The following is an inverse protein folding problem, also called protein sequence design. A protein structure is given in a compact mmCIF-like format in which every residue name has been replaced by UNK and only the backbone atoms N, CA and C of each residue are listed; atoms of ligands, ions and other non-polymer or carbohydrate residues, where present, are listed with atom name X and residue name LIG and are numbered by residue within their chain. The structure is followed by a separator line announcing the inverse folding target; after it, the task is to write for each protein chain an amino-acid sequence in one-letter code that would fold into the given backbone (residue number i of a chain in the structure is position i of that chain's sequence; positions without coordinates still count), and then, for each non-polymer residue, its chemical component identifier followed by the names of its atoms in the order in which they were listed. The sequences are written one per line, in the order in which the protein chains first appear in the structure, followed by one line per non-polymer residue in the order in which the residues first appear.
data_IF_285268116824
#
_entry.id   IF_285268116824
#
_cell.length_a   1.000
_cell.length_b   1.000
_cell.length_c   1.000
_cell.angle_alpha   90.00
_cell.angle_beta   90.00
_cell.angle_gamma   90.00
#
_symmetry.space_group_name_H-M   'P 1'
#
loop_
_entity.id
_entity.type
_entity.pdbx_description
1 polymer ?
#
# COMPACT_ATOMS: atom_id res chain seq x y z
N UNK A 1 17.14 8.45 0.56
CA UNK A 1 16.59 7.14 1.23
C UNK A 1 15.97 7.15 2.84
N UNK A 2 15.03 6.34 2.60
CA UNK A 2 14.07 6.16 3.61
C UNK A 2 15.13 5.00 4.91
N UNK A 3 14.37 5.39 5.68
CA UNK A 3 14.95 5.07 6.76
C UNK A 3 13.74 4.30 7.58
N UNK A 4 13.70 3.05 7.25
CA UNK A 4 12.27 2.23 7.80
C UNK A 4 12.78 2.00 9.56
N UNK A 5 11.35 2.41 10.19
CA UNK A 5 11.18 1.90 11.81
C UNK A 5 9.91 1.72 12.07
N UNK A 6 9.69 1.51 13.40
CA UNK A 6 7.92 1.61 14.22
C UNK A 6 7.49 0.11 12.94
N UNK A 7 8.18 -0.71 12.83
CA UNK A 7 7.44 -1.94 12.11
C UNK A 7 7.14 -1.38 10.19
N UNK A 8 7.26 -0.79 10.06
CA UNK A 8 7.42 -0.21 8.28
C UNK A 8 8.68 -1.27 7.69
N UNK A 9 8.18 -1.61 6.32
CA UNK A 9 8.86 -2.42 5.46
C UNK A 9 9.17 -1.48 4.26
N UNK A 10 9.88 -1.28 3.48
CA UNK A 10 9.97 -0.88 1.91
C UNK A 10 9.18 -2.65 1.09
N UNK A 11 8.45 -2.42 0.42
CA UNK A 11 7.88 -3.56 -0.02
C UNK A 11 8.31 -3.28 -2.00
N UNK A 12 8.31 -2.16 -2.35
CA UNK A 12 8.82 -1.09 -4.05
C UNK A 12 9.59 -0.24 -3.89
N UNK A 13 10.65 -0.48 -3.87
CA UNK A 13 11.69 0.89 -4.00
C UNK A 13 10.88 1.81 -5.05
N UNK A 14 10.84 1.27 -6.48
CA UNK A 14 10.37 2.24 -7.42
C UNK A 14 9.56 3.22 -7.37
N UNK A 15 8.25 3.37 -6.58
CA UNK A 15 7.16 3.84 -5.67
C UNK A 15 7.41 4.24 -4.53
N UNK A 16 8.61 3.91 -3.80
CA UNK A 16 8.62 3.96 -2.21
C UNK A 16 7.74 3.54 -1.67
N UNK A 17 7.26 2.16 -2.14
CA UNK A 17 5.78 1.39 -0.68
C UNK A 17 6.09 1.13 0.11
N UNK A 18 6.05 1.53 1.20
CA UNK A 18 6.41 0.83 2.47
C UNK A 18 4.93 0.86 3.07
N UNK A 19 5.22 -0.30 3.62
CA UNK A 19 4.28 -1.09 4.57
C UNK A 19 4.07 -1.51 6.18
N UNK A 20 3.33 -1.31 6.79
CA UNK A 20 3.48 -1.71 8.47
C UNK A 20 2.15 -2.55 8.70
N UNK A 21 2.78 -3.76 8.63
CA UNK A 21 1.35 -5.17 9.58
C UNK A 21 0.90 -4.33 10.98
N UNK A 22 -0.19 -4.32 11.02
CA UNK A 22 -1.16 -3.78 12.12
C UNK A 22 -1.67 -5.07 13.02
N UNK A 23 -1.85 -6.09 12.82
CA UNK A 23 -2.16 -7.73 13.31
C UNK A 23 -3.60 -7.67 12.71
N UNK A 24 -4.17 -8.90 12.93
CA UNK A 24 -5.20 -9.14 12.84
C UNK A 24 -5.85 -8.76 11.35
N UNK A 25 -4.89 -9.25 10.40
CA UNK A 25 -5.16 -9.14 8.74
C UNK A 25 -5.06 -7.62 8.50
N UNK A 26 -4.64 -6.23 9.03
CA UNK A 26 -4.63 -5.12 9.21
C UNK A 26 -3.62 -4.83 8.62
N UNK A 27 -3.13 -3.78 7.25
CA UNK A 27 -2.17 -3.03 6.94
C UNK A 27 -1.90 -1.83 6.80
N UNK A 28 -0.99 -1.20 6.70
CA UNK A 28 -0.74 0.05 6.58
C UNK A 28 0.08 0.65 5.31
N UNK A 29 -0.04 1.27 4.28
CA UNK A 29 0.72 1.53 3.11
C UNK A 29 0.54 2.98 3.12
N UNK A 30 1.96 3.16 2.18
CA UNK A 30 1.75 4.35 1.71
C UNK A 30 2.85 4.15 0.64
N UNK A 31 2.14 4.90 -0.62
CA UNK A 31 3.52 5.02 -1.59
C UNK A 31 3.89 6.53 -2.58
N UNK A 32 4.22 6.11 -3.12
CA UNK A 32 4.57 7.65 -4.08
C UNK A 32 4.01 7.49 -5.87
N UNK A 33 2.74 7.42 -6.23
CA UNK A 33 2.37 7.50 -7.26
C UNK A 33 2.88 8.56 -8.17
N UNK A 34 3.68 8.40 -9.23
CA UNK A 34 4.54 8.65 -10.69
C UNK A 34 2.99 9.61 -11.59
N UNK A 35 3.10 10.53 -11.55
CA UNK A 35 2.46 11.81 -11.95
C UNK A 35 3.11 12.38 -13.62
N UNK A 36 2.47 11.50 -14.77
CA UNK A 36 3.09 11.50 -15.52
C UNK A 36 3.51 13.00 -16.27
N UNK A 37 4.59 13.32 -16.82
CA UNK A 37 5.04 14.11 -17.20
C UNK A 37 6.62 15.29 -16.95
N UNK A 38 6.55 15.17 -15.69
CA UNK A 38 7.04 16.41 -14.72
C UNK A 38 7.96 15.88 -13.36
N UNK A 39 8.58 14.77 -13.21
CA UNK A 39 9.25 14.27 -12.03
C UNK A 39 8.17 14.46 -10.97
N UNK A 40 6.98 14.41 -11.14
CA UNK A 40 6.14 15.05 -10.28
C UNK A 40 5.16 13.66 -9.49
N UNK A 41 5.21 14.11 -8.18
CA UNK A 41 4.91 12.25 -6.96
C UNK A 41 3.07 13.14 -6.50
N UNK A 42 2.62 12.18 -6.54
CA UNK A 42 1.46 12.12 -5.41
C UNK A 42 1.62 11.11 -4.73
N UNK A 43 1.95 11.66 -2.92
CA UNK A 43 1.89 10.43 -1.67
C UNK A 43 0.58 10.10 -1.92
N UNK A 44 0.05 8.75 -1.21
CA UNK A 44 -0.91 8.10 -0.95
C UNK A 44 -0.93 7.61 -0.08
N UNK A 45 -1.79 7.00 1.20
CA UNK A 45 -1.59 5.83 2.56
C UNK A 45 -3.40 5.57 2.08
N UNK A 46 -3.10 4.16 3.19
CA UNK A 46 -4.28 3.97 3.68
C UNK A 46 -4.04 2.68 4.47
N UNK A 47 -4.82 2.51 4.92
CA UNK A 47 -5.08 1.36 5.94
C UNK A 47 -6.02 0.25 5.01
N UNK A 48 -5.48 -1.09 4.96
CA UNK A 48 -6.26 -1.81 4.55
C UNK A 48 -6.65 -3.15 5.40
N UNK A 49 -7.92 -3.08 6.04
CA UNK A 49 -8.69 -4.37 6.53
C UNK A 49 -9.75 -5.28 5.83
N UNK A 50 -8.33 -6.62 5.99
CA UNK A 50 -9.22 -7.88 4.96
C UNK A 50 -9.83 -8.78 6.37
N UNK A 51 -10.28 -7.90 6.93
CA UNK A 51 -10.94 -8.73 8.29
C UNK A 51 -12.52 -9.73 7.38
N UNK A 52 -13.19 -8.31 6.94
CA UNK A 52 -14.31 -8.34 6.23
C UNK A 52 -14.41 -8.83 4.75
N UNK A 53 -13.42 -9.28 4.15
CA UNK A 53 -13.32 -9.12 2.99
C UNK A 53 -13.80 -10.84 2.56
N UNK A 54 -14.64 -10.75 1.78
CA UNK A 54 -14.98 -11.75 1.27
C UNK A 54 -14.46 -12.43 -0.15
N UNK A 55 -14.54 -14.02 -0.09
CA UNK A 55 -13.62 -14.26 -1.68
C UNK A 55 -13.72 -13.14 -2.38
N UNK A 56 -15.13 -13.23 -2.90
CA UNK A 56 -15.19 -12.18 -4.25
C UNK A 56 -14.31 -10.53 -4.03
N UNK A 57 -14.66 -10.20 -2.80
CA UNK A 57 -13.75 -9.04 -2.39
C UNK A 57 -11.94 -9.31 -2.62
N UNK A 58 -11.19 -10.37 -2.23
CA UNK A 58 -10.55 -10.70 -2.47
C UNK A 58 -9.85 -11.15 -3.99
N UNK A 59 -10.83 -11.52 -4.92
CA UNK A 59 -10.50 -11.44 -6.21
C UNK A 59 -10.91 -10.18 -6.97
N UNK A 60 -11.41 -9.26 -6.64
CA UNK A 60 -11.84 -7.95 -7.30
C UNK A 60 -10.38 -7.02 -6.70
N UNK A 61 -9.51 -7.85 -5.61
CA UNK A 61 -8.42 -6.58 -5.24
C UNK A 61 -7.25 -7.02 -5.67
N UNK A 62 -7.17 -8.79 -5.82
CA UNK A 62 -6.05 -9.32 -7.04
C UNK A 62 -6.24 -8.79 -8.81
N UNK A 63 -7.35 -8.11 -8.75
CA UNK A 63 -7.65 -8.54 -10.12
C UNK A 63 -6.96 -7.52 -11.36
N UNK A 64 -6.05 -7.46 -12.33
CA UNK A 64 -5.54 -7.05 -12.75
C UNK A 64 -3.84 -7.53 -12.67
N UNK A 65 -3.53 -7.84 -11.29
CA UNK A 65 -2.38 -8.63 -10.96
C UNK A 65 -2.70 -10.57 -11.01
N UNK A 66 -3.58 -10.69 -10.90
CA UNK A 66 -3.69 -12.60 -11.17
C UNK A 66 -4.98 -12.82 -12.27
N UNK A 67 -5.14 -13.80 -12.52
CA UNK A 67 -5.87 -13.92 -13.37
C UNK A 67 -6.87 -14.88 -11.92
N UNK A 68 -6.70 -15.24 -11.44
CA UNK A 68 -7.86 -16.08 -9.95
C UNK A 68 -6.98 -16.33 -8.56
N UNK A 69 -8.00 -16.53 -7.60
CA UNK A 69 -7.17 -17.18 -6.35
C UNK A 69 -5.72 -18.07 -6.59
N UNK A 70 -6.60 -18.92 -7.20
CA UNK A 70 -5.78 -20.16 -7.53
C UNK A 70 -4.24 -20.26 -8.38
N UNK A 71 -4.37 -19.05 -9.26
CA UNK A 71 -3.05 -18.51 -9.38
C UNK A 71 -2.52 -17.79 -9.13
N UNK A 72 -2.88 -17.10 -8.05
CA UNK A 72 -2.05 -16.32 -7.13
C UNK A 72 -1.53 -17.87 -5.60
N UNK A 73 -1.97 -18.60 -5.52
CA UNK A 73 -1.67 -19.46 -4.32
C UNK A 73 -0.60 -20.33 -5.28
N UNK A 74 -0.65 -20.46 -6.44
CA UNK A 74 0.01 -21.38 -7.06
C UNK A 74 1.51 -20.06 -7.84
N UNK A 75 1.88 -19.28 -7.59
CA UNK A 75 2.62 -18.52 -8.10
C UNK A 75 3.55 -18.13 -6.85
N UNK A 76 2.88 -18.63 -5.54
CA UNK A 76 3.68 -18.41 -4.22
C UNK A 76 3.98 -19.70 -3.77
N UNK A 77 3.01 -20.72 -3.66
CA UNK A 77 3.33 -22.09 -3.19
C UNK A 77 2.48 -22.01 -2.23
N UNK A 78 1.96 -21.15 -1.71
CA UNK A 78 1.29 -20.76 -0.24
C UNK A 78 -0.36 -20.76 -0.48
N UNK A 79 -1.18 -21.56 0.73
CA UNK A 79 -2.41 -21.32 0.93
C UNK A 79 -3.11 -19.73 0.86
N UNK A 80 -4.19 -19.86 0.57
CA UNK A 80 -4.83 -17.98 0.68
C UNK A 80 -4.93 -17.50 1.72
N UNK A 81 -4.84 -18.39 3.27
CA UNK A 81 -5.15 -17.81 4.69
C UNK A 81 -3.57 -17.50 4.89
N UNK A 82 -1.95 -17.81 4.20
CA UNK A 82 -0.77 -16.98 4.14
C UNK A 82 -0.61 -16.15 3.57
N UNK A 83 -1.52 -15.37 2.50
CA UNK A 83 -1.58 -14.54 1.25
C UNK A 83 -1.97 -13.24 1.62
N UNK A 84 -2.73 -12.84 2.87
CA UNK A 84 -3.09 -11.52 3.42
C UNK A 84 -1.92 -10.50 3.08
N UNK A 85 -0.64 -10.20 3.15
CA UNK A 85 0.12 -10.03 2.64
C UNK A 85 0.20 -8.64 1.41
N UNK A 86 0.65 -10.12 0.40
CA UNK A 86 0.31 -10.25 -1.03
C UNK A 86 -1.37 -9.35 -1.44
N UNK A 87 -2.52 -9.91 -0.72
CA UNK A 87 -4.14 -9.63 -0.78
C UNK A 87 -4.08 -7.58 -0.36
N UNK A 88 -3.03 -7.43 0.61
CA UNK A 88 -3.62 -6.26 1.15
C UNK A 88 -2.69 -5.19 0.05
N UNK A 89 -1.88 -5.67 -0.33
CA UNK A 89 -0.99 -4.75 -1.11
C UNK A 89 -1.23 -4.69 -2.64
N UNK A 90 -2.26 -5.75 -3.27
CA UNK A 90 -3.42 -5.50 -4.47
C UNK A 90 -4.07 -4.98 -4.51
N UNK A 91 -4.45 -5.17 -3.27
CA UNK A 91 -6.49 -4.26 -2.27
C UNK A 91 -5.70 -2.56 -2.62
N UNK A 92 -4.86 -1.97 -1.79
CA UNK A 92 -4.22 -0.87 -2.01
C UNK A 92 -4.05 -0.12 -3.51
N UNK A 93 -3.29 -0.75 -4.30
CA UNK A 93 -3.00 -0.92 -5.17
C UNK A 93 -4.19 -0.67 -6.35
N UNK A 94 -5.14 -1.41 -5.93
CA UNK A 94 -6.34 -1.41 -6.95
C UNK A 94 -7.14 -0.58 -6.39
N UNK A 95 -7.22 0.63 -5.70
CA UNK A 95 -7.88 1.57 -4.83
C UNK A 95 -8.00 2.56 -6.23
N UNK A 96 -9.57 3.44 -6.62
CA UNK A 96 -9.25 3.92 -7.55
C UNK A 96 -8.80 5.46 -7.01
N UNK A 97 -8.42 5.71 -7.85
CA UNK A 97 -7.36 7.40 -8.07
C UNK A 97 -8.08 8.17 -6.87
N UNK A 98 -8.85 8.22 -6.44
CA UNK A 98 -9.53 9.21 -5.56
C UNK A 98 -10.11 8.82 -4.33
N UNK A 99 -9.94 7.35 -4.15
CA UNK A 99 -10.15 6.74 -3.17
C UNK A 99 -9.81 6.17 -1.89
N UNK A 100 -8.14 7.04 -1.73
CA UNK A 100 -7.36 6.50 -0.50
C UNK A 100 -7.81 7.52 0.77
N UNK A 101 -7.43 7.45 1.97
CA UNK A 101 -7.89 8.11 2.71
C UNK A 101 -6.75 9.02 2.90
N UNK A 102 -5.29 8.94 2.34
CA UNK A 102 -4.52 10.21 2.71
C UNK A 102 -4.63 10.68 1.24
N UNK A 103 -4.25 11.41 0.46
CA UNK A 103 -3.62 11.89 -0.49
C UNK A 103 -3.07 13.43 -0.34
N UNK A 104 -1.73 13.55 -0.77
CA UNK A 104 -0.95 14.41 -1.06
C UNK A 104 -1.01 15.26 -2.28
N UNK A 105 -1.07 16.66 -2.32
CA UNK A 105 -0.61 17.53 -3.34
C UNK A 105 0.30 16.72 -4.42
N UNK A 106 0.53 17.28 -5.69
CA UNK A 106 1.27 17.08 -6.75
C UNK A 106 2.32 17.98 -5.91
N UNK A 107 3.38 16.91 -5.97
CA UNK A 107 4.97 17.49 -5.38
C UNK A 107 6.20 16.92 -6.06
N UNK A 108 7.38 17.03 -5.63
CA UNK A 108 8.75 16.83 -6.20
C UNK A 108 8.61 15.46 -5.58
N UNK A 109 10.17 14.86 -6.14
CA UNK A 109 10.25 13.28 -5.35
C UNK A 109 11.13 13.91 -4.07
N UNK A 110 11.77 14.41 -3.95
CA UNK A 110 12.53 14.94 -2.32
C UNK A 110 11.06 15.35 -1.43
N UNK A 111 10.60 15.93 -1.87
CA UNK A 111 9.52 16.14 -1.02
C UNK A 111 8.40 14.83 -0.80
N UNK A 112 8.35 14.18 -2.02
CA UNK A 112 7.61 12.64 -1.66
C UNK A 112 8.27 12.25 -0.58
N UNK A 113 9.51 11.77 -1.03
CA UNK A 113 10.41 11.56 0.18
C UNK A 113 10.79 11.93 1.51
N UNK A 114 10.54 13.15 1.79
CA UNK A 114 10.20 13.57 3.20
C UNK A 114 8.68 13.58 3.93
N UNK A 115 7.65 13.21 2.85
CA UNK A 115 6.94 13.08 3.36
C UNK A 115 6.47 11.38 4.14
N UNK A 116 6.68 10.41 3.03
CA UNK A 116 6.76 9.49 3.47
C UNK A 116 7.63 8.81 4.68
N UNK A 117 8.77 9.64 4.97
CA UNK A 117 10.08 9.69 5.77
C UNK A 117 8.94 10.08 7.16
N UNK A 118 8.26 10.62 7.23
CA UNK A 118 7.74 11.62 8.27
C UNK A 118 6.06 11.01 8.46
N UNK A 119 5.36 10.10 7.51
CA UNK A 119 4.98 9.28 7.67
C UNK A 119 5.44 8.10 9.01
N UNK A 120 6.58 7.12 8.33
CA UNK A 120 6.97 6.47 9.20
C UNK A 120 7.39 6.53 10.41
N UNK A 121 8.11 8.66 10.49
CA UNK A 121 8.76 8.55 11.74
C UNK A 121 7.44 9.31 12.84
N UNK A 122 6.11 8.76 12.28
CA UNK A 122 4.91 9.18 13.53
C UNK A 122 3.97 8.08 13.43
N UNK A 123 4.79 6.88 13.03
CA UNK A 123 3.69 5.64 13.06
C UNK A 123 2.41 5.81 12.12
N UNK A 124 2.46 6.63 11.14
CA UNK A 124 1.51 6.70 10.46
C UNK A 124 0.09 7.75 11.17
N UNK A 125 -0.06 8.48 12.51
CA UNK A 125 -0.31 9.30 13.41
C UNK A 125 -0.83 10.29 12.99
N UNK A 126 0.14 11.02 11.96
CA UNK A 126 -0.23 12.77 11.38
C UNK A 126 -0.73 12.51 10.45
N UNK A 127 -1.73 11.49 9.89
CA UNK A 127 -2.21 11.39 8.67
C UNK A 127 -3.93 10.89 8.85
N UNK A 128 -4.25 10.47 10.32
CA UNK A 128 -5.61 9.81 11.27
C UNK A 128 -6.17 11.05 11.61
N UNK A 129 -5.72 12.34 11.35
CA UNK A 129 -6.03 13.44 12.10
C UNK A 129 -6.48 14.80 11.19
N UNK A 130 -6.26 14.40 9.72
CA UNK A 130 -6.44 15.70 8.69
C UNK A 130 -8.06 15.80 8.30
#
# INVERSE_FOLDING_TARGET
MLEMKNGFVLTDDSCMQCRKDLGNRKFLFIQAIWMDGCNEYCVVANAEDLKEMSLEDIEMAICGFYDSVKAMEESYELPLGQLDEIISECSFENHPYCDWEYKSKIVTEEKAEEIIQTFINTDGEVFIRA
#
